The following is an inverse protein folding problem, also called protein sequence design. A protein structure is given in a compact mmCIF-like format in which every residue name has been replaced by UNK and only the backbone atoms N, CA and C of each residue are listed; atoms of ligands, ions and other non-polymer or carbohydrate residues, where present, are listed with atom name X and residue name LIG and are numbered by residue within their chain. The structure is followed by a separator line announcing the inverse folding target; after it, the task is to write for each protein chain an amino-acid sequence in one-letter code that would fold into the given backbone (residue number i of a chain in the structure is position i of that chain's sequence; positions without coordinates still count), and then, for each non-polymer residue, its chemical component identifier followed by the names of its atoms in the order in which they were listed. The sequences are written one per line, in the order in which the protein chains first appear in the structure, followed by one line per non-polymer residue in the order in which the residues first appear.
data_IF_278067496077
#
_entry.id   IF_278067496077
#
_cell.length_a   1.000
_cell.length_b   1.000
_cell.length_c   1.000
_cell.angle_alpha   90.00
_cell.angle_beta   90.00
_cell.angle_gamma   90.00
#
_symmetry.space_group_name_H-M   'P 1'
#
loop_
_entity.id
_entity.type
_entity.pdbx_description
1 polymer ?
#
# COMPACT_ATOMS: atom_id res chain seq x y z
N UNK A 1 20.68 5.24 -1.80
CA UNK A 1 19.56 4.77 -2.90
C UNK A 1 18.58 6.12 -2.49
N UNK A 2 17.83 6.87 -3.44
CA UNK A 2 17.44 8.33 -3.15
C UNK A 2 16.39 7.89 -4.11
N UNK A 3 15.01 7.48 -3.77
CA UNK A 3 13.63 7.28 -4.25
C UNK A 3 13.46 8.74 -4.98
N UNK A 4 12.95 9.16 -5.84
CA UNK A 4 12.30 10.05 -6.40
C UNK A 4 10.76 10.27 -6.05
N UNK A 5 10.70 10.98 -5.45
CA UNK A 5 8.99 11.50 -5.03
C UNK A 5 8.62 12.83 -5.25
N UNK A 6 7.15 12.39 -5.76
CA UNK A 6 6.46 13.83 -6.38
C UNK A 6 5.60 14.69 -5.09
N UNK A 7 5.56 15.86 -5.17
CA UNK A 7 4.82 16.79 -4.32
C UNK A 7 3.56 15.92 -3.27
N UNK A 8 2.91 15.26 -4.22
CA UNK A 8 1.34 14.47 -3.58
C UNK A 8 2.28 13.36 -3.21
N UNK A 9 3.33 12.32 -3.40
CA UNK A 9 3.72 11.16 -3.12
C UNK A 9 3.59 11.15 -1.71
N UNK A 10 2.79 9.98 -0.94
CA UNK A 10 3.26 9.48 0.67
C UNK A 10 5.00 9.68 0.73
N UNK A 11 4.84 10.10 2.15
CA UNK A 11 6.01 9.75 2.63
C UNK A 11 6.52 9.47 3.74
N UNK A 12 5.48 8.50 3.96
CA UNK A 12 5.41 7.27 4.89
C UNK A 12 4.79 5.96 4.17
N UNK A 13 5.41 4.39 4.74
CA UNK A 13 5.31 3.56 3.74
C UNK A 13 3.54 3.64 4.24
N UNK A 14 3.29 2.81 3.15
CA UNK A 14 2.05 2.41 2.80
C UNK A 14 1.39 1.21 3.37
N UNK A 15 2.29 0.65 3.85
CA UNK A 15 1.74 -0.71 4.63
C UNK A 15 2.02 -0.61 6.07
N UNK A 16 2.99 -0.15 6.74
CA UNK A 16 3.10 0.27 8.38
C UNK A 16 2.83 1.55 8.54
N UNK A 17 2.59 2.49 7.88
CA UNK A 17 2.28 4.01 8.54
C UNK A 17 3.21 4.35 9.11
N UNK A 18 4.09 3.80 9.74
CA UNK A 18 5.09 4.26 10.55
C UNK A 18 6.79 4.92 10.07
N UNK A 19 7.42 3.45 9.28
CA UNK A 19 8.71 3.87 8.53
C UNK A 19 8.40 5.13 7.45
N UNK A 20 9.72 6.00 7.05
CA UNK A 20 9.36 6.58 5.85
C UNK A 20 9.48 5.34 4.77
N UNK A 21 9.49 6.28 3.43
CA UNK A 21 9.50 5.75 2.23
C UNK A 21 10.81 5.13 2.01
N UNK A 22 11.03 4.18 1.29
CA UNK A 22 12.39 3.55 0.65
C UNK A 22 12.59 2.90 -0.24
N UNK A 23 11.97 2.33 -0.77
CA UNK A 23 11.81 1.82 -2.12
C UNK A 23 10.07 2.20 -2.35
N UNK A 24 10.35 1.53 -4.34
CA UNK A 24 8.77 2.12 -4.61
C UNK A 24 8.56 0.54 -5.81
N UNK A 25 7.72 -0.40 -5.45
CA UNK A 25 7.22 -1.28 -5.80
C UNK A 25 5.90 -0.54 -6.59
N UNK A 26 6.62 -1.55 -8.53
CA UNK A 26 5.30 -1.28 -9.52
C UNK A 26 4.66 -2.92 -9.73
N UNK A 27 3.17 -2.14 -9.19
CA UNK A 27 2.38 -3.31 -9.73
C UNK A 27 1.14 -3.02 -10.89
N UNK A 28 0.67 -4.25 -11.16
CA UNK A 28 -0.90 -3.82 -12.09
C UNK A 28 -1.29 -2.71 -11.67
N UNK A 29 -1.79 -2.51 -10.45
CA UNK A 29 -2.52 -1.60 -9.81
C UNK A 29 -2.24 -0.01 -9.73
N UNK A 30 -0.98 0.06 -10.25
CA UNK A 30 -0.06 1.06 -9.81
C UNK A 30 1.23 1.01 -8.88
N UNK A 31 1.43 2.02 -8.39
CA UNK A 31 3.05 1.88 -7.53
C UNK A 31 2.63 1.84 -5.89
N UNK A 32 3.33 1.06 -5.11
CA UNK A 32 3.43 0.85 -4.24
C UNK A 32 4.76 1.73 -3.58
N UNK A 33 4.42 2.92 -2.53
CA UNK A 33 5.36 3.44 -1.53
C UNK A 33 6.03 3.01 -0.20
N UNK A 34 6.72 2.19 0.30
CA UNK A 34 6.97 1.49 1.04
C UNK A 34 8.56 1.33 2.01
N UNK A 35 8.44 1.20 2.97
CA UNK A 35 10.00 1.22 3.77
C UNK A 35 10.64 0.01 3.22
N UNK A 36 11.86 -0.10 3.34
CA UNK A 36 12.61 -1.30 3.03
C UNK A 36 12.46 -2.62 3.48
N UNK A 37 11.88 -2.49 4.82
CA UNK A 37 11.12 -4.07 5.50
C UNK A 37 10.01 -4.04 4.63
N UNK A 38 9.61 -3.62 4.84
CA UNK A 38 7.75 -3.97 3.85
C UNK A 38 7.79 -4.65 2.83
N UNK A 39 8.92 -3.97 1.79
CA UNK A 39 9.28 -4.00 0.54
C UNK A 39 9.97 -5.34 -0.18
N UNK A 40 10.70 -5.79 1.06
CA UNK A 40 11.39 -6.77 1.03
C UNK A 40 10.60 -8.48 1.82
N UNK A 41 10.07 -7.81 2.62
CA UNK A 41 8.87 -8.92 3.37
C UNK A 41 7.24 -8.53 1.92
N UNK A 42 7.50 -8.28 0.73
CA UNK A 42 6.08 -7.97 -0.02
C UNK A 42 4.98 -7.74 0.91
N UNK A 43 5.07 -6.82 1.91
CA UNK A 43 4.09 -6.69 2.68
C UNK A 43 2.91 -5.70 1.77
N UNK A 44 1.10 -5.98 2.25
CA UNK A 44 0.12 -5.35 1.52
C UNK A 44 0.34 -4.07 1.84
N UNK A 45 -0.30 -3.38 1.04
CA UNK A 45 -0.78 -1.80 1.60
C UNK A 45 -1.70 -1.90 2.35
N UNK A 46 -1.71 -1.13 3.45
CA UNK A 46 -2.63 -1.26 4.26
C UNK A 46 -4.04 -0.67 3.60
N UNK A 47 -4.11 0.67 2.56
CA UNK A 47 -5.44 0.35 2.10
C UNK A 47 -6.16 -0.31 1.31
N UNK A 48 -5.41 -1.67 0.97
CA UNK A 48 -5.40 -2.93 0.35
C UNK A 48 -6.55 -3.94 1.05
N UNK A 49 -5.69 -3.71 2.64
CA UNK A 49 -6.32 -4.53 3.62
C UNK A 49 -7.52 -3.83 3.97
N UNK A 50 -7.84 -2.87 4.31
CA UNK A 50 -8.96 -1.47 4.61
C UNK A 50 -9.32 -0.89 3.99
N UNK A 51 -10.01 -0.57 2.55
CA UNK A 51 -10.49 -0.01 1.73
C UNK A 51 -11.56 1.15 2.14
N UNK A 52 -11.04 2.33 1.90
CA UNK A 52 -11.83 3.58 2.63
C UNK A 52 -13.02 3.90 2.68
N UNK A 53 -13.60 2.35 1.70
CA UNK A 53 -15.21 2.33 1.51
C UNK A 53 -15.44 1.08 1.74
N UNK A 54 -14.95 0.72 2.89
CA UNK A 54 -14.92 -0.63 3.75
C UNK A 54 -16.21 -0.69 4.28
N UNK A 55 -17.42 -0.96 3.93
CA UNK A 55 -18.59 -1.18 4.05
C UNK A 55 -18.05 -3.10 5.05
N UNK A 56 -18.13 -3.39 6.22
CA UNK A 56 -18.01 -4.09 7.03
C UNK A 56 -19.15 -4.70 6.35
N UNK A 57 -18.44 -6.52 5.55
CA UNK A 57 -19.23 -7.37 5.36
C UNK A 57 -20.70 -7.64 4.46
N UNK A 58 -20.52 -6.88 2.97
CA UNK A 58 -21.27 -7.47 1.63
C UNK A 58 -20.82 -8.51 1.28
N UNK A 59 -20.56 -9.84 1.91
CA UNK A 59 -20.13 -10.90 0.80
C UNK A 59 -21.64 -11.09 0.41
N UNK A 60 -21.46 -10.59 -0.78
CA UNK A 60 -22.89 -10.81 -1.82
C UNK A 60 -23.07 -12.45 -2.01
N UNK A 61 -24.28 -13.12 -1.48
CA UNK A 61 -24.66 -14.53 -1.57
C UNK A 61 -24.84 -14.97 -2.84
N UNK A 62 -24.64 -14.13 -3.81
CA UNK A 62 -25.19 -14.71 -5.27
C UNK A 62 -23.45 -15.04 -5.67
N UNK A 63 -22.86 -15.11 -5.45
CA UNK A 63 -21.16 -15.18 -6.06
C UNK A 63 -21.18 -16.64 -5.66
N UNK A 64 -22.48 -17.72 -6.08
CA UNK A 64 -21.74 -18.92 -6.39
C UNK A 64 -22.18 -19.84 -7.50
#
# INVERSE_FOLDING_TARGET
MTISLSATDVRTCEACWVAPVAAVRHTSAGRDLLCGECAEGNYPRRVDLFPPYGIYGMLDPRAS
#
